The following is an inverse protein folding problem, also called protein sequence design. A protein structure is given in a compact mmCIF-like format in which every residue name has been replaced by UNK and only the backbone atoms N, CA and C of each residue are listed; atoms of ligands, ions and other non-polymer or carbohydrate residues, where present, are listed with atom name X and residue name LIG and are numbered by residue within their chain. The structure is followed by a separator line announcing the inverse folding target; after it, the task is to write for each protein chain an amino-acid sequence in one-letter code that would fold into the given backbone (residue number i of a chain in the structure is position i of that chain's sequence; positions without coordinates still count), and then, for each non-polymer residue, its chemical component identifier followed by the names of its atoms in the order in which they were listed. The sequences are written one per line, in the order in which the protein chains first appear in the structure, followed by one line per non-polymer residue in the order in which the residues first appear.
data_IF_811546098560
#
_entry.id   IF_811546098560
#
_cell.length_a   1.000
_cell.length_b   1.000
_cell.length_c   1.000
_cell.angle_alpha   90.00
_cell.angle_beta   90.00
_cell.angle_gamma   90.00
#
_symmetry.space_group_name_H-M   'P 1'
#
loop_
_entity.id
_entity.type
_entity.pdbx_description
1 polymer ?
#
# COMPACT_ATOMS: atom_id res chain seq x y z
N UNK A 1 12.23 16.29 1.32
CA UNK A 1 10.72 15.41 1.22
C UNK A 1 10.41 16.67 1.72
N UNK A 2 9.31 17.30 1.23
CA UNK A 2 8.70 18.17 1.75
C UNK A 2 7.27 17.53 2.44
N UNK A 3 7.62 18.32 3.65
CA UNK A 3 6.61 17.45 4.68
C UNK A 3 5.43 18.77 4.51
N UNK A 4 5.54 19.74 3.64
CA UNK A 4 4.36 20.23 3.64
C UNK A 4 3.22 20.04 3.09
N UNK A 5 3.75 19.17 1.61
CA UNK A 5 3.15 18.26 0.49
C UNK A 5 2.35 17.16 1.20
N UNK A 6 2.54 16.69 2.46
CA UNK A 6 1.71 15.17 2.74
C UNK A 6 0.19 15.78 2.76
N UNK A 7 -0.74 14.75 1.74
CA UNK A 7 -1.90 15.38 2.24
C UNK A 7 -3.01 14.25 3.21
N UNK A 8 -1.46 13.68 4.30
CA UNK A 8 -2.15 13.03 5.88
C UNK A 8 -1.88 14.34 6.96
N UNK A 9 -2.47 13.97 7.84
CA UNK A 9 -2.15 14.51 8.51
C UNK A 9 -0.93 13.16 9.67
N UNK A 10 0.08 14.07 10.11
CA UNK A 10 1.22 13.26 10.54
C UNK A 10 0.80 13.68 12.23
N UNK A 11 0.58 12.49 12.89
CA UNK A 11 0.22 12.38 14.16
C UNK A 11 0.57 10.86 14.37
N UNK A 12 1.64 10.79 15.52
CA UNK A 12 1.65 9.19 16.17
C UNK A 12 0.54 8.51 16.05
N UNK A 13 0.11 7.36 15.89
CA UNK A 13 -1.13 6.48 15.61
C UNK A 13 -0.71 5.25 16.15
N UNK A 14 -1.99 4.65 16.89
CA UNK A 14 -1.53 2.59 17.02
C UNK A 14 -1.50 2.51 16.05
N UNK A 15 -0.50 0.99 15.75
CA UNK A 15 -0.90 0.53 14.51
C UNK A 15 -2.01 0.05 13.76
N UNK A 16 -2.87 -0.03 14.10
CA UNK A 16 -4.55 -0.81 13.49
C UNK A 16 -4.56 0.59 13.15
N UNK A 17 -4.81 2.17 13.85
CA UNK A 17 -5.20 3.48 13.26
C UNK A 17 -4.26 3.57 12.19
N UNK A 18 -2.70 3.31 11.76
CA UNK A 18 -1.57 3.35 10.65
C UNK A 18 -2.21 2.68 9.34
N UNK A 19 -2.32 1.14 9.50
CA UNK A 19 -3.06 0.57 9.01
C UNK A 19 -4.14 0.97 7.99
N UNK A 20 -5.40 1.55 8.79
CA UNK A 20 -6.26 2.03 8.29
C UNK A 20 -5.65 3.51 7.60
N UNK A 21 -5.49 4.63 8.16
CA UNK A 21 -4.34 5.47 7.71
C UNK A 21 -3.78 5.16 5.67
N UNK A 22 -3.29 4.09 5.82
CA UNK A 22 -2.79 3.21 4.70
C UNK A 22 -3.91 3.08 4.18
N UNK A 23 -4.88 2.14 4.29
CA UNK A 23 -5.74 1.91 3.55
C UNK A 23 -6.97 2.74 2.91
N UNK A 24 -7.14 3.98 4.02
CA UNK A 24 -8.00 4.86 3.57
C UNK A 24 -7.40 5.85 2.10
N UNK A 25 -5.82 6.12 2.29
CA UNK A 25 -5.48 6.48 1.39
C UNK A 25 -4.91 5.86 0.11
N UNK A 26 -5.45 4.38 0.22
CA UNK A 26 -5.24 3.47 -1.09
C UNK A 26 -6.74 3.47 -1.67
N UNK A 27 -8.04 3.56 -0.66
CA UNK A 27 -8.92 3.87 -1.00
C UNK A 27 -9.63 5.27 -2.31
N UNK A 28 -8.85 6.45 -1.40
CA UNK A 28 -8.92 7.42 -2.28
C UNK A 28 -8.30 7.27 -3.85
N UNK A 29 -7.41 6.50 -4.07
CA UNK A 29 -6.92 6.22 -5.11
C UNK A 29 -7.11 4.72 -5.69
N UNK A 30 -8.02 4.40 -5.68
CA UNK A 30 -8.41 2.93 -6.03
C UNK A 30 -8.63 2.73 -7.31
N UNK A 31 -8.92 3.63 -7.78
CA UNK A 31 -9.47 3.48 -9.68
C UNK A 31 -7.98 3.36 -10.14
N UNK A 32 -6.65 4.50 -10.04
CA UNK A 32 -5.87 4.42 -10.42
C UNK A 32 -4.85 3.43 -10.35
N UNK A 33 -4.97 2.88 -8.64
CA UNK A 33 -4.28 1.88 -8.31
C UNK A 33 -4.64 0.24 -8.97
N UNK A 34 -6.05 -0.12 -8.97
CA UNK A 34 -6.60 -0.82 -9.89
C UNK A 34 -6.02 -0.72 -11.49
N UNK A 35 -6.00 0.34 -12.27
CA UNK A 35 -5.58 0.87 -13.37
C UNK A 35 -3.73 0.11 -13.78
N UNK A 36 -3.47 0.79 -12.88
CA UNK A 36 -1.97 0.37 -12.34
C UNK A 36 -1.71 -0.97 -12.42
N UNK A 37 -1.94 -1.53 -11.45
CA UNK A 37 -2.11 -2.94 -11.22
C UNK A 37 -2.07 -4.03 -12.35
N UNK A 38 -3.31 -3.69 -12.78
CA UNK A 38 -4.08 -4.32 -14.03
C UNK A 38 -3.38 -4.29 -15.16
N UNK A 39 -2.80 -2.68 -15.85
CA UNK A 39 -2.05 -2.53 -16.94
C UNK A 39 -0.36 -3.22 -16.73
N UNK A 40 0.05 -3.58 -15.41
CA UNK A 40 1.40 -4.07 -15.45
C UNK A 40 1.24 -5.65 -14.91
N UNK A 41 0.17 -6.40 -14.06
CA UNK A 41 0.53 -7.00 -13.40
C UNK A 41 -0.49 -8.03 -14.25
N UNK A 42 -1.99 -7.82 -14.74
CA UNK A 42 -2.69 -8.76 -15.78
C UNK A 42 -1.65 -9.03 -16.70
N UNK A 43 -1.14 -8.20 -17.93
CA UNK A 43 -0.73 -8.84 -19.21
C UNK A 43 0.68 -10.02 -18.51
N UNK A 44 1.28 -9.80 -17.67
CA UNK A 44 2.31 -11.04 -17.00
C UNK A 44 1.17 -12.03 -16.91
N UNK A 45 0.51 -12.22 -15.67
CA UNK A 45 -0.42 -13.53 -15.74
C UNK A 45 -1.08 -14.11 -16.69
N UNK A 46 -1.67 -13.00 -17.67
CA UNK A 46 -2.05 -13.80 -19.00
C UNK A 46 -0.99 -14.61 -19.96
N UNK A 47 0.01 -13.62 -20.25
CA UNK A 47 1.23 -14.20 -20.75
C UNK A 47 1.85 -16.00 -19.98
N UNK A 48 1.73 -15.80 -18.68
CA UNK A 48 1.77 -17.44 -18.19
C UNK A 48 1.04 -17.88 -18.47
N UNK A 49 -0.56 -17.32 -18.44
CA UNK A 49 -1.52 -19.08 -18.62
C UNK A 49 -1.66 -19.42 -19.55
N UNK A 50 -1.08 -18.70 -20.82
CA UNK A 50 -0.71 -18.80 -22.22
C UNK A 50 0.30 -19.94 -22.60
N UNK A 51 1.50 -19.65 -21.68
CA UNK A 51 2.55 -20.75 -21.77
C UNK A 51 2.87 -21.75 -21.09
N UNK A 52 2.17 -21.61 -19.61
CA UNK A 52 2.02 -22.46 -18.55
C UNK A 52 0.74 -23.48 -18.31
N UNK A 53 -0.34 -22.99 -19.23
CA UNK A 53 -1.62 -24.00 -19.28
C UNK A 53 -1.54 -25.35 -19.02
N UNK A 54 -0.65 -26.15 -19.49
CA UNK A 54 -0.48 -27.59 -19.37
C UNK A 54 0.23 -27.81 -18.21
N UNK A 55 0.80 -27.12 -17.86
CA UNK A 55 1.54 -27.07 -16.43
C UNK A 55 1.09 -26.50 -15.41
N UNK A 56 -0.21 -26.29 -15.29
CA UNK A 56 -1.33 -25.65 -13.94
C UNK A 56 -0.23 -25.73 -12.49
N UNK A 57 0.23 -26.43 -12.42
CA UNK A 57 0.75 -26.26 -10.91
C UNK A 57 1.95 -25.46 -10.82
N UNK A 58 2.69 -25.65 -11.85
CA UNK A 58 3.36 -24.36 -12.35
C UNK A 58 3.37 -23.11 -12.32
N UNK A 59 1.92 -23.00 -13.29
CA UNK A 59 1.54 -21.48 -13.65
C UNK A 59 1.20 -20.83 -12.17
N UNK A 60 0.74 -22.05 -11.06
CA UNK A 60 -0.06 -21.43 -9.81
C UNK A 60 1.48 -21.25 -9.07
N UNK A 61 2.42 -21.62 -9.00
CA UNK A 61 3.40 -21.55 -8.01
C UNK A 61 4.32 -20.14 -8.89
N UNK A 62 4.16 -20.42 -9.61
CA UNK A 62 5.12 -18.99 -10.58
C UNK A 62 4.32 -17.86 -10.10
N UNK A 63 2.55 -18.01 -10.32
CA UNK A 63 2.07 -16.66 -10.00
C UNK A 63 1.85 -16.51 -8.21
N UNK A 64 2.24 -17.41 -7.68
CA UNK A 64 2.36 -17.39 -6.57
C UNK A 64 3.43 -16.90 -5.88
N UNK A 65 5.11 -17.50 -6.44
CA UNK A 65 6.02 -17.10 -6.42
C UNK A 65 6.71 -15.70 -6.55
N UNK A 66 5.64 -14.57 -7.58
CA UNK A 66 6.19 -13.62 -8.71
C UNK A 66 4.79 -12.42 -7.53
N UNK A 67 4.55 -12.93 -6.46
CA UNK A 67 3.98 -11.88 -5.75
C UNK A 67 4.77 -10.67 -5.19
N UNK A 68 6.16 -10.67 -4.30
CA UNK A 68 6.47 -9.47 -4.08
C UNK A 68 7.15 -8.49 -4.96
N UNK A 69 6.53 -9.07 -6.68
CA UNK A 69 7.22 -8.13 -7.44
C UNK A 69 5.57 -7.16 -7.69
N UNK A 70 4.61 -7.89 -7.51
CA UNK A 70 3.08 -7.25 -7.73
C UNK A 70 2.89 -6.47 -6.66
N UNK A 71 3.61 -6.50 -5.71
CA UNK A 71 3.70 -5.53 -4.54
C UNK A 71 4.12 -4.26 -4.69
N UNK A 72 5.36 -4.13 -5.22
CA UNK A 72 5.89 -3.14 -5.79
C UNK A 72 5.18 -1.95 -7.09
N UNK A 73 4.34 -2.04 -7.47
CA UNK A 73 3.11 -1.66 -8.03
C UNK A 73 2.44 -0.64 -7.41
N UNK A 74 1.34 -0.82 -6.33
CA UNK A 74 1.17 -0.27 -5.85
C UNK A 74 1.25 0.50 -4.63
N UNK A 75 2.80 0.04 -4.42
CA UNK A 75 3.91 0.84 -3.40
C UNK A 75 3.92 2.43 -4.30
N UNK A 76 4.75 1.84 -5.24
CA UNK A 76 5.32 3.05 -6.53
C UNK A 76 4.08 4.18 -6.44
N UNK A 77 3.28 3.87 -6.89
CA UNK A 77 1.95 4.94 -7.09
C UNK A 77 2.03 5.60 -5.67
N UNK A 78 1.34 4.98 -4.58
CA UNK A 78 0.89 5.70 -3.38
C UNK A 78 2.24 6.25 -2.77
N UNK A 79 3.35 5.72 -3.05
CA UNK A 79 4.43 6.70 -2.11
C UNK A 79 4.47 7.98 -2.93
N UNK A 80 4.59 8.15 -4.25
CA UNK A 80 4.05 9.49 -4.87
C UNK A 80 3.14 10.48 -5.39
N UNK A 81 1.86 9.18 -4.67
CA UNK A 81 0.36 10.34 -4.54
C UNK A 81 0.35 10.95 -3.31
N UNK A 82 1.06 10.15 -2.31
CA UNK A 82 1.07 11.15 -0.74
C UNK A 82 1.50 12.25 -0.95
N UNK A 83 3.05 12.66 -1.99
CA UNK A 83 3.34 13.88 -1.93
C UNK A 83 2.77 14.88 -2.85
N UNK A 84 1.74 14.22 -3.84
CA UNK A 84 0.77 15.19 -4.67
C UNK A 84 1.53 15.10 -6.27
N UNK A 85 2.32 14.27 -6.06
CA UNK A 85 3.49 13.83 -7.60
C UNK A 85 3.42 12.22 -8.34
N UNK A 86 1.67 12.01 -8.27
CA UNK A 86 1.55 10.85 -8.42
C UNK A 86 1.53 10.84 -9.94
N UNK A 87 2.18 9.76 -10.58
CA UNK A 87 3.12 9.44 -11.63
C UNK A 87 1.95 9.14 -13.08
N UNK A 88 1.76 9.57 -14.24
CA UNK A 88 1.16 8.89 -15.30
C UNK A 88 1.73 7.28 -15.21
N UNK A 89 0.03 7.10 -16.22
CA UNK A 89 0.72 5.47 -16.62
C UNK A 89 1.55 5.08 -17.43
N UNK A 90 1.75 6.25 -18.40
CA UNK A 90 2.95 6.07 -19.21
C UNK A 90 4.25 6.23 -18.88
N UNK A 91 4.36 7.23 -17.83
CA UNK A 91 5.75 7.17 -16.89
C UNK A 91 6.12 5.96 -16.25
N UNK A 92 4.87 5.81 -15.40
CA UNK A 92 5.11 3.74 -15.14
C UNK A 92 5.25 3.16 -15.71
N UNK A 93 5.27 3.08 -16.68
CA UNK A 93 4.95 1.19 -17.65
C UNK A 93 6.57 1.83 -18.07
N UNK A 94 7.02 2.69 -18.36
CA UNK A 94 8.48 3.10 -18.89
C UNK A 94 9.54 2.51 -17.86
N UNK A 95 8.93 2.88 -16.21
CA UNK A 95 9.91 2.45 -15.26
C UNK A 95 9.74 0.78 -14.82
N UNK A 96 8.47 0.37 -15.08
CA UNK A 96 8.20 -1.16 -14.46
C UNK A 96 9.23 -1.90 -14.68
N UNK A 97 9.53 -2.14 -15.63
CA UNK A 97 11.09 -2.99 -15.86
C UNK A 97 12.04 -3.01 -15.39
N UNK A 98 12.50 -1.58 -14.68
CA UNK A 98 13.13 -1.24 -13.42
C UNK A 98 12.93 -1.49 -11.94
N UNK A 99 11.49 -1.37 -12.11
CA UNK A 99 10.82 -1.24 -10.98
C UNK A 99 11.06 -3.01 -10.55
N UNK A 100 10.96 -3.68 -11.45
CA UNK A 100 10.66 -5.10 -11.23
C UNK A 100 12.17 -5.86 -11.22
N UNK A 101 13.08 -5.34 -12.18
CA UNK A 101 14.23 -6.04 -11.97
C UNK A 101 15.11 -5.88 -11.06
N UNK A 102 15.06 -4.60 -10.31
CA UNK A 102 15.88 -3.92 -8.94
C UNK A 102 15.99 -5.30 -7.81
N UNK A 103 16.84 -5.61 -7.22
CA UNK A 103 16.98 -6.73 -6.26
C UNK A 103 16.30 -7.54 -6.35
N UNK A 104 15.46 -8.38 -7.54
CA UNK A 104 14.55 -9.45 -7.64
C UNK A 104 14.65 -10.69 -6.90
N UNK A 105 15.98 -11.03 -6.62
CA UNK A 105 16.57 -12.53 -6.17
C UNK A 105 16.20 -11.64 -4.56
N UNK A 106 16.97 -10.98 -3.98
CA UNK A 106 16.52 -10.89 -2.40
C UNK A 106 14.76 -10.59 -2.58
N UNK A 107 14.43 -10.18 -2.92
CA UNK A 107 12.42 -10.12 -2.82
C UNK A 107 12.03 -11.38 -2.77
N UNK A 108 12.23 -12.01 -4.01
CA UNK A 108 12.02 -13.96 -4.11
C UNK A 108 12.66 -14.66 -3.33
N UNK A 109 13.91 -14.78 -2.80
CA UNK A 109 14.23 -15.67 -2.33
C UNK A 109 14.28 -15.07 -0.24
N UNK A 110 14.35 -13.60 -0.17
CA UNK A 110 14.89 -13.71 1.38
C UNK A 110 12.89 -13.20 1.52
N UNK A 111 12.59 -11.88 0.48
CA UNK A 111 11.63 -10.97 1.25
C UNK A 111 9.96 -12.09 0.95
N UNK A 112 10.22 -13.25 0.61
CA UNK A 112 9.03 -14.16 0.04
C UNK A 112 8.50 -14.32 1.72
N UNK A 113 9.50 -14.81 2.25
CA UNK A 113 9.15 -16.05 3.87
C UNK A 113 9.32 -14.50 4.86
N UNK A 114 9.24 -13.62 4.37
CA UNK A 114 8.87 -12.63 5.62
C UNK A 114 7.60 -11.95 5.56
N UNK A 115 7.24 -12.41 7.54
CA UNK A 115 5.81 -11.88 7.25
C UNK A 115 5.73 -10.57 7.53
N UNK A 116 6.70 -10.16 7.70
CA UNK A 116 7.20 -8.31 7.78
C UNK A 116 7.15 -7.34 6.80
N UNK A 117 6.68 -8.47 5.18
CA UNK A 117 7.16 -7.78 3.86
C UNK A 117 6.61 -6.50 3.79
N UNK A 118 5.23 -6.26 4.04
CA UNK A 118 4.31 -5.10 3.54
C UNK A 118 5.28 -3.96 4.31
N UNK A 119 5.30 -4.36 5.56
CA UNK A 119 5.98 -2.86 6.45
C UNK A 119 7.38 -2.31 5.83
N UNK A 120 8.25 -3.52 5.28
CA UNK A 120 9.33 -3.32 5.27
C UNK A 120 10.04 -2.81 3.80
N UNK A 121 8.91 -3.54 2.91
CA UNK A 121 9.43 -2.97 1.45
C UNK A 121 9.58 -1.80 1.19
N UNK A 122 8.03 -0.78 1.60
CA UNK A 122 9.09 0.77 1.78
C UNK A 122 10.54 1.26 1.96
N UNK A 123 11.36 0.59 2.69
CA UNK A 123 12.48 0.57 3.17
C UNK A 123 13.39 0.15 2.28
N UNK A 124 13.28 -0.81 1.62
CA UNK A 124 13.62 -1.74 0.11
C UNK A 124 13.56 -0.72 -1.24
N UNK A 125 12.61 0.10 -1.03
CA UNK A 125 12.82 0.31 -2.99
C UNK A 125 12.54 2.39 -2.62
N UNK A 126 12.20 2.73 -1.13
CA UNK A 126 11.77 4.15 -1.31
C UNK A 126 13.67 4.78 -0.94
N UNK A 127 13.82 4.13 0.27
CA UNK A 127 14.97 4.55 1.04
C UNK A 127 16.53 4.10 0.32
N UNK A 128 16.15 3.44 -0.23
CA UNK A 128 17.94 2.79 -1.47
C UNK A 128 18.86 2.96 -0.69
N UNK A 129 18.65 1.96 1.16
CA UNK A 129 19.68 1.45 1.99
C UNK A 129 19.98 -0.09 1.21
N UNK A 130 21.10 -0.22 2.03
CA UNK A 130 22.31 -1.53 1.58
C UNK A 130 22.55 -1.98 2.69
N UNK A 131 22.96 -3.58 2.66
CA UNK A 131 24.07 -4.02 4.01
C UNK A 131 23.76 -3.71 5.11
N UNK A 132 24.49 -3.18 6.31
CA UNK A 132 23.86 -3.04 7.95
C UNK A 132 22.95 -1.82 7.92
N UNK A 133 23.19 -0.83 7.25
CA UNK A 133 22.39 0.15 7.42
C UNK A 133 20.87 -0.21 7.08
N UNK A 134 20.58 -0.84 5.95
CA UNK A 134 19.46 -1.76 5.74
C UNK A 134 18.96 -2.24 7.16
N UNK A 135 19.71 -3.34 7.64
CA UNK A 135 19.66 -3.77 8.81
C UNK A 135 18.79 -3.04 9.62
N UNK A 136 19.82 -2.22 10.35
CA UNK A 136 19.62 -1.24 11.55
C UNK A 136 18.49 -0.27 11.20
N UNK A 137 18.17 0.01 10.14
CA UNK A 137 17.15 0.98 9.85
C UNK A 137 15.71 -0.20 9.81
N UNK A 138 15.58 -1.45 9.15
CA UNK A 138 14.98 -2.53 8.92
C UNK A 138 14.29 -3.29 10.68
N UNK A 139 15.02 -2.99 11.31
CA UNK A 139 15.55 -3.81 12.75
C UNK A 139 14.94 -2.50 13.76
N UNK A 140 15.16 -1.39 13.36
CA UNK A 140 14.61 -0.49 14.19
C UNK A 140 12.75 -0.23 13.93
N UNK A 141 12.21 0.27 12.58
CA UNK A 141 10.97 -0.12 12.34
C UNK A 141 10.34 -1.13 12.76
N UNK A 142 10.99 -2.09 12.75
CA UNK A 142 10.33 -3.71 13.35
C UNK A 142 9.83 -4.13 14.85
N UNK A 143 10.62 -3.48 15.43
CA UNK A 143 10.95 -2.56 16.85
C UNK A 143 9.51 -2.22 17.67
N UNK A 144 9.00 -1.52 16.68
CA UNK A 144 7.53 -0.80 16.79
C UNK A 144 6.35 -1.42 16.41
N UNK A 145 6.93 -1.88 15.43
CA UNK A 145 5.43 -2.21 14.05
C UNK A 145 5.51 -4.13 13.37
N UNK A 146 6.25 -5.06 14.13
CA UNK A 146 6.49 -6.32 13.57
C UNK A 146 5.04 -7.26 14.05
N UNK A 147 4.64 -7.34 15.08
CA UNK A 147 3.45 -7.97 15.65
C UNK A 147 2.36 -7.22 14.32
N UNK A 148 1.78 -6.18 14.80
CA UNK A 148 0.83 -5.53 13.84
C UNK A 148 0.92 -5.57 12.62
N UNK A 149 2.23 -5.82 11.81
CA UNK A 149 2.59 -5.97 10.74
C UNK A 149 2.26 -7.33 10.64
N UNK A 150 2.65 -8.53 11.22
CA UNK A 150 2.36 -10.00 10.76
C UNK A 150 1.20 -10.18 11.19
N UNK A 151 0.66 -9.34 11.87
CA UNK A 151 -1.19 -10.12 12.04
C UNK A 151 -1.75 -9.46 11.15
N UNK A 152 -1.41 -7.99 10.22
CA UNK A 152 -1.75 -7.82 9.21
C UNK A 152 -1.49 -8.68 7.93
N UNK A 153 -0.53 -8.71 8.07
CA UNK A 153 -0.29 -9.90 6.89
C UNK A 153 -1.18 -10.91 6.71
N UNK A 154 -1.11 -11.83 8.01
CA UNK A 154 -1.48 -12.92 8.28
C UNK A 154 -3.49 -12.73 7.92
N UNK A 155 -3.75 -11.48 8.22
CA UNK A 155 -5.28 -11.32 7.86
C UNK A 155 -5.31 -11.16 6.25
N UNK A 156 -4.67 -10.14 5.90
CA UNK A 156 -4.22 -10.35 4.14
C UNK A 156 -4.72 -11.46 3.54
N UNK A 157 -3.55 -12.67 3.84
CA UNK A 157 -3.87 -14.28 3.62
C UNK A 157 -4.69 -14.55 3.84
N UNK A 158 -5.32 -14.27 5.26
CA UNK A 158 -7.06 -15.44 4.80
C UNK A 158 -7.71 -14.84 4.09
N UNK A 159 -7.98 -12.95 4.12
CA UNK A 159 -8.92 -12.69 3.35
C UNK A 159 -8.66 -12.93 1.61
N UNK A 160 -7.60 -13.09 1.12
CA UNK A 160 -7.24 -13.43 -0.33
C UNK A 160 -8.08 -15.12 -0.21
N UNK A 161 -7.76 -16.11 0.58
CA UNK A 161 -8.45 -17.01 0.74
C UNK A 161 -9.48 -17.52 0.80
N UNK A 162 -10.21 -16.25 1.59
CA UNK A 162 -11.81 -16.01 1.75
C UNK A 162 -12.77 -15.62 0.02
N UNK A 163 -11.82 -14.45 0.26
CA UNK A 163 -12.55 -14.01 -1.58
C UNK A 163 -12.14 -15.32 -2.66
N UNK A 164 -11.21 -15.58 -2.48
CA UNK A 164 -10.81 -16.72 -3.62
C UNK A 164 -11.88 -18.00 -3.72
N UNK A 165 -12.14 -18.31 -2.54
CA UNK A 165 -13.29 -18.84 -2.51
C UNK A 165 -14.58 -18.91 -2.29
N UNK A 166 -14.95 -17.72 -1.80
CA UNK A 166 -16.41 -17.14 -1.95
C UNK A 166 -16.36 -17.10 -3.37
N UNK A 167 -15.57 -15.83 -4.69
CA UNK A 167 -15.57 -15.81 -6.09
C UNK A 167 -16.23 -17.61 -6.77
N UNK A 168 -14.90 -18.14 -6.30
CA UNK A 168 -15.68 -19.60 -7.06
C UNK A 168 -16.76 -20.59 -6.98
N UNK A 169 -17.26 -20.57 -5.74
CA UNK A 169 -18.48 -20.87 -5.19
C UNK A 169 -19.15 -20.01 -5.80
N UNK A 170 -19.70 -18.84 -5.44
CA UNK A 170 -20.53 -17.91 -6.31
C UNK A 170 -20.21 -18.08 -7.67
N UNK A 171 -19.34 -18.29 -8.54
CA UNK A 171 -19.21 -18.54 -10.01
C UNK A 171 -20.11 -19.99 -10.57
N UNK A 172 -19.71 -21.33 -9.77
CA UNK A 172 -20.21 -22.66 -9.45
C UNK A 172 -21.62 -22.42 -9.09
N UNK A 173 -22.45 -22.14 -8.51
CA UNK A 173 -23.68 -21.86 -8.05
C UNK A 173 -24.51 -21.41 -9.43
N UNK A 174 -23.74 -20.32 -10.30
CA UNK A 174 -24.69 -19.56 -11.12
C UNK A 174 -24.80 -20.72 -12.28
N UNK A 175 -23.82 -22.21 -12.32
CA UNK A 175 -24.07 -23.25 -13.64
C UNK A 175 -25.29 -24.06 -13.33
N UNK A 176 -26.09 -23.86 -13.96
CA UNK A 176 -27.53 -24.98 -13.65
C UNK A 176 -27.22 -26.52 -13.47
N UNK A 177 -26.48 -26.97 -14.67
CA UNK A 177 -25.89 -28.28 -14.14
C UNK A 177 -25.08 -29.04 -13.24
N UNK A 178 -24.66 -28.91 -12.46
CA UNK A 178 -24.06 -29.45 -11.33
C UNK A 178 -24.33 -29.24 -10.41
N UNK A 179 -25.23 -30.59 -9.28
CA UNK A 179 -25.84 -30.34 -8.46
C UNK A 179 -24.33 -29.16 -7.69
N UNK A 180 -25.19 -28.45 -6.40
CA UNK A 180 -23.95 -27.58 -5.78
C UNK A 180 -23.09 -28.30 -5.27
N UNK A 181 -21.67 -28.54 -5.65
CA UNK A 181 -20.59 -28.93 -5.02
C UNK A 181 -20.71 -29.10 -3.62
N UNK A 182 -21.02 -29.54 -2.93
CA UNK A 182 -21.06 -29.59 -1.21
C UNK A 182 -19.00 -29.03 -0.77
N UNK A 183 -19.21 -27.78 -0.02
CA UNK A 183 -17.98 -27.30 -0.09
C UNK A 183 -16.72 -28.06 0.20
N UNK A 184 -16.98 -29.58 0.79
CA UNK A 184 -15.91 -30.60 1.22
C UNK A 184 -15.74 -31.27 -0.23
N UNK A 185 -16.63 -31.59 -1.32
CA UNK A 185 -16.14 -31.79 -2.42
C UNK A 185 -15.46 -30.75 -3.63
N UNK A 186 -15.77 -29.89 -3.29
CA UNK A 186 -15.49 -28.58 -3.67
C UNK A 186 -13.53 -28.42 -3.44
N UNK A 187 -13.59 -28.28 -2.31
CA UNK A 187 -12.21 -28.14 -1.72
C UNK A 187 -11.31 -29.51 -2.13
N UNK A 188 -12.20 -30.86 -2.46
CA UNK A 188 -11.39 -32.01 -2.73
C UNK A 188 -10.80 -32.29 -4.04
N UNK A 189 -11.61 -32.12 -5.17
CA UNK A 189 -11.26 -31.12 -6.07
C UNK A 189 -10.40 -29.91 -6.72
N UNK A 190 -10.61 -28.64 -5.61
CA UNK A 190 -9.43 -28.12 -6.12
C UNK A 190 -7.94 -28.34 -5.38
N UNK A 191 -7.54 -29.52 -4.55
CA UNK A 191 -6.80 -30.07 -3.78
C UNK A 191 -5.90 -31.03 -4.88
N UNK A 192 -7.13 -31.64 -5.54
CA UNK A 192 -6.44 -32.86 -6.58
C UNK A 192 -6.05 -32.03 -7.60
N UNK A 193 -6.42 -31.08 -8.11
CA UNK A 193 -6.05 -30.38 -8.95
C UNK A 193 -4.71 -29.33 -8.93
N UNK A 194 -4.59 -29.02 -7.90
CA UNK A 194 -3.49 -28.24 -7.10
C UNK A 194 -2.14 -29.83 -7.08
N UNK A 195 -2.46 -30.70 -6.67
CA UNK A 195 -1.19 -31.78 -6.13
C UNK A 195 -1.03 -32.63 -7.66
N UNK A 196 -1.80 -32.72 -8.24
CA UNK A 196 -1.44 -33.75 -9.58
C UNK A 196 -1.52 -33.31 -10.89
N UNK A 197 -1.71 -31.95 -11.16
CA UNK A 197 -1.63 -30.37 -12.05
C UNK A 197 -2.62 -31.00 -13.55
N UNK A 198 -3.83 -31.96 -13.06
CA UNK A 198 -4.43 -33.00 -14.14
C UNK A 198 -5.88 -32.27 -14.25
N UNK A 199 -5.74 -31.82 -15.37
CA UNK A 199 -7.33 -31.25 -15.67
C UNK A 199 -8.55 -32.12 -15.80
N UNK A 200 -9.34 -32.87 -14.89
CA UNK A 200 -10.25 -33.90 -14.79
C UNK A 200 -11.87 -32.87 -14.89
N UNK A 201 -11.11 -31.34 -14.75
CA UNK A 201 -12.17 -30.42 -15.29
C UNK A 201 -12.28 -29.65 -16.43
N UNK A 202 -13.34 -29.73 -17.09
CA UNK A 202 -13.49 -28.65 -18.22
C UNK A 202 -12.47 -27.34 -17.94
N UNK A 203 -12.16 -26.95 -19.36
CA UNK A 203 -11.02 -25.84 -19.48
C UNK A 203 -11.32 -24.30 -18.88
N UNK A 204 -13.15 -24.51 -19.51
CA UNK A 204 -13.44 -23.09 -19.19
C UNK A 204 -13.35 -22.79 -17.13
N UNK A 205 -14.13 -23.91 -16.64
CA UNK A 205 -14.11 -24.41 -15.06
C UNK A 205 -12.56 -23.76 -14.42
N UNK A 206 -11.72 -24.45 -15.05
CA UNK A 206 -10.72 -24.17 -14.59
C UNK A 206 -9.90 -22.58 -14.74
N UNK A 207 -10.41 -21.88 -16.31
CA UNK A 207 -9.94 -20.41 -16.25
C UNK A 207 -10.85 -19.45 -15.43
N UNK A 208 -11.80 -19.92 -15.24
CA UNK A 208 -12.80 -19.73 -13.84
C UNK A 208 -12.11 -19.34 -12.47
N UNK A 209 -11.85 -20.93 -12.68
CA UNK A 209 -11.25 -21.05 -10.70
C UNK A 209 -9.87 -19.90 -11.01
N UNK A 210 -9.26 -19.74 -12.16
CA UNK A 210 -8.04 -18.77 -12.11
C UNK A 210 -7.86 -17.48 -12.01
N UNK A 211 -9.41 -17.27 -12.78
CA UNK A 211 -9.76 -15.90 -13.05
C UNK A 211 -10.42 -15.14 -11.35
N UNK A 212 -10.96 -16.09 -10.50
CA UNK A 212 -11.47 -16.05 -9.46
C UNK A 212 -10.65 -15.88 -8.25
N UNK A 213 -9.43 -16.51 -8.46
CA UNK A 213 -7.95 -16.51 -7.94
C UNK A 213 -7.33 -14.89 -7.84
N UNK A 214 -7.16 -14.31 -9.20
CA UNK A 214 -6.54 -13.64 -10.07
C UNK A 214 -7.52 -12.06 -9.42
N UNK A 215 -8.68 -11.95 -9.33
CA UNK A 215 -10.04 -11.16 -8.89
C UNK A 215 -9.34 -11.23 -7.26
N UNK A 216 -9.43 -12.15 -6.56
CA UNK A 216 -9.16 -11.92 -5.32
C UNK A 216 -7.67 -11.38 -5.04
N UNK A 217 -6.52 -11.93 -5.53
CA UNK A 217 -5.30 -11.22 -5.80
C UNK A 217 -5.36 -9.80 -5.83
N UNK A 218 -6.00 -9.19 -6.75
CA UNK A 218 -5.92 -7.89 -7.66
C UNK A 218 -6.59 -7.03 -6.45
N UNK A 219 -7.59 -7.64 -5.77
CA UNK A 219 -7.78 -6.35 -4.68
C UNK A 219 -7.19 -6.99 -3.37
N UNK A 220 -6.35 -7.27 -3.32
CA UNK A 220 -5.87 -8.26 -1.82
C UNK A 220 -4.20 -7.66 -1.94
N UNK A 221 -3.82 -7.74 -3.08
CA UNK A 221 -2.39 -6.40 -3.18
C UNK A 221 -2.86 -5.67 -3.02
N UNK A 222 -3.35 -4.88 -3.22
CA UNK A 222 -3.31 -3.43 -3.22
C UNK A 222 -3.58 -2.88 -1.64
N UNK A 223 -4.80 -3.58 -1.11
CA UNK A 223 -4.88 -3.37 0.54
C UNK A 223 -3.63 -3.82 1.25
N UNK A 224 -2.83 -4.68 1.06
CA UNK A 224 -1.55 -5.18 1.37
C UNK A 224 -0.68 -4.46 2.12
N UNK A 225 -0.38 -3.69 1.00
CA UNK A 225 0.53 -2.61 0.41
C UNK A 225 0.26 -1.70 1.20
N UNK A 226 -1.17 -1.11 0.92
CA UNK A 226 -1.84 0.37 1.43
C UNK A 226 -1.72 0.21 3.03
N UNK A 227 -1.78 -1.12 3.79
CA UNK A 227 -2.17 -0.62 5.55
C UNK A 227 -0.51 -1.27 5.76
N UNK A 228 0.27 -1.80 4.73
CA UNK A 228 1.91 -2.07 5.00
C UNK A 228 2.97 -0.41 4.97
N UNK A 229 1.98 0.23 3.95
CA UNK A 229 2.67 1.39 3.49
C UNK A 229 2.06 2.22 4.77
N UNK A 230 0.97 2.38 5.24
CA UNK A 230 0.13 3.09 6.65
C UNK A 230 1.19 2.85 7.90
N UNK A 231 1.55 1.57 7.92
CA UNK A 231 2.49 1.39 9.16
C UNK A 231 4.01 2.12 9.30
N UNK A 232 4.38 1.67 7.56
CA UNK A 232 5.49 2.26 7.70
C UNK A 232 5.89 3.90 8.00
N UNK A 233 4.54 4.43 7.65
CA UNK A 233 4.80 5.88 7.53
C UNK A 233 4.61 6.25 8.96
N UNK A 234 3.73 5.55 9.75
CA UNK A 234 3.27 5.50 11.07
C UNK A 234 4.91 5.12 11.98
N UNK A 235 5.49 4.23 11.77
CA UNK A 235 6.86 3.84 12.44
C UNK A 235 8.00 5.16 12.01
N UNK A 236 7.70 5.64 11.10
CA UNK A 236 8.91 6.84 10.29
C UNK A 236 8.84 7.99 10.71
N UNK A 237 7.36 8.76 11.27
CA UNK A 237 6.64 9.71 12.48
C UNK A 237 7.65 9.59 13.51
N UNK A 238 7.41 8.30 14.42
CA UNK A 238 7.78 8.15 15.38
C UNK A 238 9.22 8.20 15.48
N UNK A 239 10.02 7.37 14.34
CA UNK A 239 11.57 7.59 14.65
C UNK A 239 12.08 8.59 14.27
N UNK A 240 11.75 9.57 13.21
CA UNK A 240 12.44 10.82 12.60
C UNK A 240 12.01 11.69 13.33
N UNK A 241 10.73 11.85 14.94
CA UNK A 241 10.28 12.93 15.41
C UNK A 241 9.41 13.83 14.38
N UNK A 242 9.10 13.51 13.35
CA UNK A 242 8.03 14.22 12.65
C UNK A 242 7.21 15.25 13.04
N UNK A 243 6.33 14.37 14.41
CA UNK A 243 5.48 14.89 14.89
C UNK A 243 5.66 16.33 15.89
N UNK A 244 6.85 15.84 16.41
CA UNK A 244 7.96 17.00 17.21
C UNK A 244 8.25 18.32 16.54
N UNK A 245 8.78 17.85 15.40
CA UNK A 245 9.42 19.22 14.25
C UNK A 245 7.80 19.79 13.83
N UNK A 246 7.06 19.26 13.47
CA UNK A 246 6.23 19.77 12.55
C UNK A 246 5.08 20.81 14.34
N UNK A 247 5.15 20.33 15.38
CA UNK A 247 4.63 20.68 16.38
C UNK A 247 5.76 21.79 16.60
N UNK A 248 7.00 21.99 16.73
CA UNK A 248 7.63 23.06 16.85
C UNK A 248 7.69 23.91 15.37
N UNK A 249 7.55 23.87 14.33
CA UNK A 249 6.92 24.50 13.43
C UNK A 249 5.56 25.73 13.99
N UNK A 250 4.60 24.63 14.28
CA UNK A 250 3.26 25.17 14.34
C UNK A 250 3.54 26.24 15.63
N UNK A 251 3.93 25.84 16.49
CA UNK A 251 4.89 26.87 17.65
C UNK A 251 5.55 28.48 17.02
N UNK A 252 6.52 28.16 16.33
CA UNK A 252 7.17 29.10 15.56
C UNK A 252 6.58 29.99 14.48
N UNK A 253 5.60 29.77 14.00
CA UNK A 253 4.72 29.94 12.79
C UNK A 253 3.63 30.65 13.63
N UNK A 254 2.63 30.45 14.77
CA UNK A 254 2.49 31.16 16.04
C UNK A 254 3.05 32.31 16.60
N UNK A 255 4.13 32.45 16.90
CA UNK A 255 5.31 33.15 17.44
C UNK A 255 5.17 34.24 16.29
N UNK A 256 5.80 33.91 14.72
CA UNK A 256 5.80 34.93 13.73
C UNK A 256 4.50 35.71 13.27
N UNK A 257 3.45 35.07 13.68
CA UNK A 257 1.94 35.48 13.18
C UNK A 257 1.63 36.64 14.67
N UNK A 258 2.07 35.59 15.73
CA UNK A 258 1.81 37.15 16.65
C UNK A 258 3.01 38.51 16.41
N UNK A 259 4.07 38.07 16.44
CA UNK A 259 4.94 38.83 16.24
C UNK A 259 4.51 39.88 14.77
N UNK A 260 4.81 39.52 14.10
CA UNK A 260 3.47 40.33 12.70
C UNK A 260 2.26 41.00 12.85
N UNK A 261 1.43 40.28 13.60
CA UNK A 261 0.58 40.92 14.26
C UNK A 261 0.02 41.70 15.45
N UNK A 262 1.07 41.81 15.79
CA UNK A 262 1.71 43.02 17.56
C UNK A 262 2.13 44.26 16.75
N UNK A 263 3.12 44.23 15.59
CA UNK A 263 3.47 45.25 15.05
C UNK A 263 2.43 46.51 14.75
N UNK A 264 1.66 45.99 13.45
CA UNK A 264 0.24 47.30 13.34
C UNK A 264 -0.47 47.44 14.30
N UNK A 265 -1.01 46.11 14.90
CA UNK A 265 -1.91 47.11 15.79
C UNK A 265 -1.41 47.87 17.14
N UNK A 266 -0.34 47.75 17.14
CA UNK A 266 0.71 48.68 18.28
C UNK A 266 0.91 50.17 17.39
N UNK A 267 1.33 50.30 16.12
CA UNK A 267 1.17 51.49 14.87
C UNK A 267 -0.45 52.14 15.36
N UNK A 268 -1.10 50.96 14.58
CA UNK A 268 -2.67 51.88 14.35
C UNK A 268 -2.96 52.21 15.79
N UNK A 269 -3.04 51.71 16.92
CA UNK A 269 -3.29 52.29 18.58
C UNK A 269 -2.58 53.76 18.61
N UNK A 270 -1.76 53.84 18.13
CA UNK A 270 -0.15 54.79 18.57
C UNK A 270 -0.71 55.83 17.68
N UNK A 271 -1.05 55.41 16.40
CA UNK A 271 -1.71 57.01 15.32
C UNK A 271 -2.82 57.17 16.18
N UNK A 272 -3.71 56.13 16.68
CA UNK A 272 -5.00 56.42 17.22
C UNK A 272 -5.08 57.57 18.11
N UNK A 273 -4.40 57.23 18.97
CA UNK A 273 -4.14 57.67 20.63
C UNK A 273 -3.07 59.30 20.27
N UNK A 274 -2.71 59.32 19.13
CA UNK A 274 -1.92 60.72 18.38
C UNK A 274 -2.39 61.49 17.87
N UNK A 275 -3.63 61.15 17.14
CA UNK A 275 -5.02 61.46 16.66
C UNK A 275 -5.85 61.97 17.59
N UNK A 276 -6.45 61.28 18.91
CA UNK A 276 -7.26 62.22 19.52
C UNK A 276 -6.12 63.20 20.64
N UNK A 277 -5.21 62.63 20.62
CA UNK A 277 -4.64 63.80 21.73
C UNK A 277 -4.45 65.45 20.86
N UNK A 278 -3.93 65.33 19.47
CA UNK A 278 -4.16 66.77 18.97
C UNK A 278 -5.01 67.35 18.73
N UNK A 279 -6.29 66.07 18.95
CA UNK A 279 -7.82 67.22 19.17
C UNK A 279 -8.19 68.01 19.98
N UNK A 280 -7.42 67.54 21.45
CA UNK A 280 -7.93 68.05 23.02
C UNK A 280 -6.98 68.73 23.02
N UNK A 281 -6.08 69.53 21.76
CA UNK A 281 -5.42 70.98 22.41
C UNK A 281 -5.44 72.31 21.46
N UNK A 282 -6.64 72.41 20.93
CA UNK A 282 -7.48 73.56 20.18
C UNK A 282 -8.68 73.95 20.54
N UNK A 283 -8.71 74.19 21.76
CA UNK A 283 -9.83 74.77 22.38
C UNK A 283 -9.56 75.74 23.54
#
# INVERSE_FOLDING_TARGET
MDIELISAELRPRRPWEAVDLGISLGRRHIGKLLLFWVASVLPLIVILSALLWNHFQVLVLVIWWLKPLYDRVPLYYLSRALFGSAPTLREFLRILPRLWSRRVLDALILGRFSLARSIVLPIKELEGLKGGAYTSRRDALLRSSAGPGQWFTALCLGLEHFFAFALVLFATSAIPVVAPPDPVSYVQTLSELIVTGEFALDPLVVAGVLGAWIVSLTFVENLYVAGGFGLYLNARTELEGWDVELTFRRIANRIRRIRAGGVPALVVVGIGLALLAGTSGAR
#
